data_IF_508540903360
#
_entry.id   IF_508540903360
#
_cell.length_a   1.000
_cell.length_b   1.000
_cell.length_c   1.000
_cell.angle_alpha   90.00
_cell.angle_beta   90.00
_cell.angle_gamma   90.00
#
_symmetry.space_group_name_H-M   'P 1'
#
loop_
_entity.id
_entity.type
_entity.pdbx_description
1 polymer ?
#
# COMPACT_ATOMS: atom_id res chain seq x y z
N UNK A 1 -19.13 -14.99 -0.20
CA UNK A 1 -18.75 -13.09 -0.32
C UNK A 1 -17.53 -13.90 -0.37
N UNK A 2 -16.37 -13.07 -0.94
CA UNK A 2 -15.64 -12.71 -0.76
C UNK A 2 -14.69 -11.39 -0.59
N UNK A 3 -13.99 -11.13 0.31
CA UNK A 3 -13.32 -10.30 0.55
C UNK A 3 -11.66 -10.21 -0.09
N UNK A 4 -11.61 -9.22 -0.76
CA UNK A 4 -10.52 -9.23 -1.26
C UNK A 4 -9.54 -7.84 -1.42
N UNK A 5 -8.46 -7.80 -1.05
CA UNK A 5 -7.44 -6.97 -1.24
C UNK A 5 -7.24 -6.07 -2.80
N UNK A 6 -7.85 -4.75 -3.37
CA UNK A 6 -7.50 -4.59 -4.38
C UNK A 6 -6.19 -4.21 -5.07
N UNK A 7 -5.29 -5.01 -6.31
CA UNK A 7 -4.16 -5.30 -6.12
C UNK A 7 -4.05 -4.75 -7.91
N UNK A 8 -4.91 -4.81 -8.42
CA UNK A 8 -4.85 -4.45 -9.84
C UNK A 8 -4.70 -2.71 -9.97
N UNK A 9 -4.24 -1.95 -10.64
CA UNK A 9 -4.00 -0.53 -11.27
C UNK A 9 -4.83 -1.05 -12.75
N UNK A 10 -6.38 -0.29 -12.28
CA UNK A 10 -7.17 0.13 -13.28
C UNK A 10 -7.14 1.82 -13.64
N UNK A 11 -7.76 1.66 -14.88
CA UNK A 11 -7.62 3.24 -15.27
C UNK A 11 -8.33 3.86 -14.82
N UNK A 12 -8.77 4.93 -14.73
CA UNK A 12 -9.85 5.87 -13.37
C UNK A 12 -10.44 6.41 -15.08
N UNK A 13 -11.89 5.72 -14.88
CA UNK A 13 -13.30 6.54 -15.83
C UNK A 13 -13.33 5.09 -16.96
N UNK A 14 -12.23 4.34 -16.98
CA UNK A 14 -12.24 2.41 -18.14
C UNK A 14 -11.88 1.52 -17.20
N UNK A 15 -12.34 1.04 -16.17
CA UNK A 15 -11.78 0.22 -15.40
C UNK A 15 -11.22 -1.01 -16.15
N UNK A 16 -12.23 -1.18 -17.14
CA UNK A 16 -11.47 -2.82 -18.20
C UNK A 16 -10.36 -2.63 -18.64
N UNK A 17 -9.27 -1.24 -18.69
CA UNK A 17 -8.06 -1.15 -19.06
C UNK A 17 -7.17 -1.10 -17.76
N UNK A 18 -6.47 -2.31 -17.50
CA UNK A 18 -5.43 -2.06 -16.77
C UNK A 18 -3.78 -1.39 -17.21
N UNK A 19 -3.06 -1.50 -15.58
CA UNK A 19 -1.54 -0.58 -16.28
C UNK A 19 -0.63 -1.98 -16.93
N UNK A 20 0.12 -1.67 -17.56
CA UNK A 20 1.11 -2.10 -18.57
C UNK A 20 1.64 -3.18 -16.43
N UNK A 21 2.26 -4.10 -17.38
CA UNK A 21 3.10 -5.14 -16.52
C UNK A 21 4.00 -6.08 -17.44
N UNK A 22 5.13 -6.32 -16.93
CA UNK A 22 6.01 -7.15 -18.24
C UNK A 22 5.28 -8.67 -18.04
N UNK A 23 5.01 -8.90 -18.96
CA UNK A 23 4.12 -10.55 -19.26
C UNK A 23 5.41 -11.67 -18.86
N UNK A 24 6.51 -11.46 -18.88
CA UNK A 24 7.75 -12.51 -17.84
C UNK A 24 8.17 -12.79 -17.00
N UNK A 25 8.67 -11.38 -16.59
CA UNK A 25 9.12 -10.80 -15.39
C UNK A 25 8.02 -10.73 -14.02
N UNK A 26 7.01 -10.25 -14.75
CA UNK A 26 5.71 -9.81 -13.55
C UNK A 26 6.14 -8.54 -13.33
N UNK A 27 5.72 -8.12 -11.92
CA UNK A 27 6.03 -6.87 -11.17
C UNK A 27 6.58 -7.06 -10.06
N UNK A 28 6.70 -5.99 -8.99
CA UNK A 28 7.11 -6.05 -7.66
C UNK A 28 6.61 -6.47 -7.03
N UNK A 29 4.98 -6.90 -6.90
CA UNK A 29 3.70 -7.17 -6.06
C UNK A 29 3.98 -8.79 -6.41
N UNK A 30 4.44 -9.39 -7.45
CA UNK A 30 4.98 -10.56 -7.32
C UNK A 30 5.54 -11.41 -7.19
N UNK A 31 6.96 -10.16 -7.19
CA UNK A 31 8.60 -10.72 -6.53
C UNK A 31 8.23 -10.87 -5.27
N UNK A 32 7.38 -9.41 -4.66
CA UNK A 32 7.48 -9.73 -3.13
C UNK A 32 6.22 -10.26 -2.47
N UNK A 33 6.04 -11.35 -2.93
CA UNK A 33 4.83 -12.10 -2.82
C UNK A 33 4.96 -12.78 -1.13
N UNK A 34 3.90 -12.97 -0.35
CA UNK A 34 3.73 -13.16 1.06
C UNK A 34 4.44 -14.73 1.16
N UNK A 35 4.18 -15.70 -0.26
CA UNK A 35 4.85 -16.60 -0.64
C UNK A 35 6.53 -16.54 -0.71
N UNK A 36 6.82 -16.15 -1.32
CA UNK A 36 8.15 -15.99 -1.63
C UNK A 36 8.92 -15.25 -0.55
N UNK A 37 8.59 -14.30 0.06
CA UNK A 37 8.92 -13.96 1.43
C UNK A 37 9.18 -14.98 2.55
N UNK A 38 7.81 -15.77 3.06
CA UNK A 38 8.11 -16.69 3.54
C UNK A 38 9.09 -17.94 3.40
N UNK A 39 9.61 -18.05 2.32
CA UNK A 39 11.07 -18.40 1.87
C UNK A 39 12.02 -18.49 2.60
N UNK A 40 11.89 -17.02 2.55
CA UNK A 40 13.31 -16.27 3.34
C UNK A 40 12.83 -15.54 4.99
N UNK A 41 11.59 -16.64 5.67
CA UNK A 41 11.35 -15.84 7.14
C UNK A 41 11.18 -14.45 7.00
N UNK A 42 10.46 -14.01 6.11
CA UNK A 42 10.15 -12.68 6.15
C UNK A 42 8.23 -12.45 5.79
N UNK A 43 8.49 -11.11 6.06
CA UNK A 43 6.40 -10.85 5.92
C UNK A 43 6.50 -9.55 5.22
N UNK A 44 5.62 -9.48 4.77
CA UNK A 44 5.01 -8.10 4.45
C UNK A 44 3.98 -7.51 4.88
N UNK A 45 3.66 -6.34 4.66
CA UNK A 45 2.22 -5.60 4.77
C UNK A 45 2.21 -4.10 3.95
N UNK A 46 1.38 -4.03 3.88
CA UNK A 46 0.64 -3.07 2.88
C UNK A 46 -0.58 -2.36 3.24
N UNK A 47 -0.54 -0.91 3.37
CA UNK A 47 -1.61 0.22 3.71
C UNK A 47 -1.81 1.54 3.30
N UNK A 48 -2.67 2.02 3.48
CA UNK A 48 -3.00 3.29 3.29
C UNK A 48 -2.97 4.25 4.96
N UNK A 49 -2.53 4.87 4.75
CA UNK A 49 -2.03 6.11 5.80
C UNK A 49 -2.38 7.30 5.73
N UNK A 50 -2.23 8.27 6.98
CA UNK A 50 -2.50 9.67 7.12
C UNK A 50 -1.11 10.30 7.66
N UNK A 51 -0.75 11.36 6.61
CA UNK A 51 -0.32 12.32 7.47
C UNK A 51 -0.95 13.60 7.76
N UNK A 52 -0.80 14.12 8.89
CA UNK A 52 -1.99 15.76 9.26
C UNK A 52 -0.64 16.56 8.54
N UNK A 53 -1.74 17.26 7.78
CA UNK A 53 -0.17 17.84 7.42
C UNK A 53 -0.30 19.50 8.05
N UNK A 54 -1.52 19.79 9.49
CA UNK A 54 -0.91 20.57 10.20
C UNK A 54 -0.39 20.82 10.98
N UNK A 55 -0.50 19.52 11.31
CA UNK A 55 0.45 19.18 12.77
C UNK A 55 1.90 18.94 11.95
N UNK A 56 2.21 18.11 11.15
CA UNK A 56 2.99 17.70 10.21
C UNK A 56 3.71 16.07 11.04
N UNK A 57 2.30 14.93 11.56
CA UNK A 57 2.68 13.72 12.14
C UNK A 57 1.86 12.93 11.51
N UNK A 58 2.67 11.94 11.74
CA UNK A 58 1.54 10.87 11.22
C UNK A 58 1.14 10.54 11.64
N UNK A 59 -0.78 10.17 11.63
CA UNK A 59 -1.86 9.42 11.83
C UNK A 59 -1.56 8.12 12.52
N UNK A 60 -2.18 7.82 13.55
CA UNK A 60 -1.55 6.37 14.28
C UNK A 60 -3.57 5.50 13.58
N UNK A 61 -4.23 6.17 12.93
CA UNK A 61 -5.08 5.00 12.22
C UNK A 61 -4.60 4.67 10.77
N UNK A 62 -4.13 3.59 10.65
CA UNK A 62 -4.07 3.01 9.30
C UNK A 62 -5.20 2.24 8.84
N UNK A 63 -5.12 2.10 7.32
CA UNK A 63 -6.28 1.48 6.94
C UNK A 63 -6.37 0.31 5.41
N UNK A 64 -6.86 -0.69 5.71
CA UNK A 64 -6.69 -1.65 4.94
C UNK A 64 -7.62 -2.10 4.17
N UNK A 65 -7.43 -1.81 2.76
CA UNK A 65 -8.76 -1.53 2.03
C UNK A 65 -8.89 -3.16 1.11
N UNK A 66 -10.12 -3.28 0.91
CA UNK A 66 -10.85 -4.60 1.12
C UNK A 66 -12.14 -4.31 -0.11
N UNK A 67 -12.25 -5.11 -0.99
CA UNK A 67 -13.68 -5.07 -1.86
C UNK A 67 -13.91 -6.60 -1.39
N UNK A 68 -15.27 -6.33 -1.60
CA UNK A 68 -16.46 -7.40 -1.96
C UNK A 68 -17.25 -7.15 -2.52
N UNK A 69 -17.61 -8.95 -3.10
CA UNK A 69 -18.34 -9.28 -4.63
C UNK A 69 -19.77 -9.03 -4.31
N UNK A 70 -20.49 -8.94 -2.95
CA UNK A 70 -21.79 -8.88 -2.46
C UNK A 70 -22.47 -7.45 -1.62
N UNK A 71 -23.31 -7.16 -2.08
CA UNK A 71 -23.68 -5.52 -1.44
C UNK A 71 -23.84 -5.61 0.15
N UNK A 72 -22.77 -4.80 1.00
CA UNK A 72 -22.55 -4.58 1.86
C UNK A 72 -23.82 -3.82 2.97
N UNK A 73 -24.94 -3.47 2.26
CA UNK A 73 -26.19 -2.99 2.63
C UNK A 73 -26.82 -4.27 3.86
N UNK A 74 -26.64 -5.43 3.15
CA UNK A 74 -27.19 -6.28 3.82
C UNK A 74 -26.48 -7.16 4.74
N UNK A 75 -25.09 -7.18 4.92
CA UNK A 75 -23.80 -7.88 5.85
C UNK A 75 -24.08 -7.58 7.09
N UNK A 76 -23.58 -8.63 8.24
CA UNK A 76 -23.43 -8.41 9.35
C UNK A 76 -22.07 -8.09 10.21
N UNK A 77 -21.93 -7.64 11.09
CA UNK A 77 -20.96 -7.53 11.77
C UNK A 77 -19.44 -9.25 11.11
N UNK A 78 -20.63 -10.14 12.47
CA UNK A 78 -19.99 -11.50 11.92
C UNK A 78 -19.86 -11.89 10.50
N UNK A 79 -20.11 -11.98 9.56
CA UNK A 79 -20.19 -12.58 8.09
C UNK A 79 -19.03 -11.75 7.58
N UNK A 80 -19.12 -10.00 7.85
CA UNK A 80 -18.22 -9.43 7.53
C UNK A 80 -16.41 -10.30 8.36
N UNK A 81 -16.54 -9.87 9.71
CA UNK A 81 -15.39 -10.21 10.47
C UNK A 81 -14.83 -11.86 9.54
N UNK A 82 -15.55 -13.06 9.55
CA UNK A 82 -15.25 -14.55 8.92
C UNK A 82 -14.87 -14.32 7.88
N UNK A 83 -15.22 -13.64 7.00
CA UNK A 83 -14.91 -13.55 5.80
C UNK A 83 -13.90 -12.81 5.44
N UNK A 84 -13.62 -11.96 6.21
CA UNK A 84 -12.23 -10.95 6.53
C UNK A 84 -10.53 -12.12 7.19
N UNK A 85 -10.99 -12.67 7.97
CA UNK A 85 -9.96 -13.41 8.45
C UNK A 85 -9.84 -14.37 7.96
N UNK A 86 -11.11 -15.03 6.43
CA UNK A 86 -10.36 -16.32 5.75
C UNK A 86 -10.06 -15.28 4.74
N UNK A 87 -10.04 -14.38 4.18
CA UNK A 87 -9.19 -13.63 2.97
C UNK A 87 -8.00 -13.71 3.35
N UNK A 88 -8.20 -13.46 4.34
CA UNK A 88 -6.31 -12.87 5.34
C UNK A 88 -5.52 -14.03 5.45
N UNK A 89 -5.76 -14.74 4.36
CA UNK A 89 -4.38 -16.32 4.34
C UNK A 89 -3.25 -16.51 5.00
N UNK A 90 -3.20 -17.95 5.52
CA UNK A 90 -1.85 -17.85 6.48
C UNK A 90 -1.25 -16.74 7.65
N UNK A 91 -2.32 -16.26 8.25
CA UNK A 91 -2.26 -15.20 9.55
C UNK A 91 -2.22 -14.19 9.02
N UNK A 92 -2.33 -13.57 7.82
CA UNK A 92 -1.48 -12.10 7.58
C UNK A 92 -2.78 -11.21 8.39
N UNK A 93 -4.21 -11.31 8.90
CA UNK A 93 -4.80 -11.02 9.65
C UNK A 93 -3.66 -10.59 10.95
N UNK A 94 -3.64 -11.48 11.46
CA UNK A 94 -2.96 -11.56 13.16
C UNK A 94 -1.81 -11.05 12.81
N UNK A 95 -1.33 -10.59 11.71
CA UNK A 95 0.46 -10.35 11.57
C UNK A 95 0.12 -8.80 10.97
N UNK A 96 -1.36 -8.61 10.69
CA UNK A 96 -1.43 -6.79 10.53
C UNK A 96 -1.61 -6.23 12.19
N UNK A 97 -2.45 -7.11 13.24
CA UNK A 97 -2.71 -6.80 14.44
C UNK A 97 -1.37 -6.92 15.53
N UNK A 98 -0.26 -7.99 15.18
CA UNK A 98 0.74 -7.91 15.89
C UNK A 98 1.70 -6.59 15.67
N UNK A 99 1.43 -6.18 14.04
CA UNK A 99 2.50 -5.12 13.79
C UNK A 99 1.72 -3.86 14.09
N UNK A 100 0.47 -3.54 14.04
CA UNK A 100 0.01 -2.75 14.73
C UNK A 100 -0.28 -2.17 16.13
N UNK A 101 0.15 -3.39 16.62
CA UNK A 101 0.19 -3.35 18.40
C UNK A 101 1.93 -3.24 18.62
N UNK A 102 2.86 -3.18 17.94
CA UNK A 102 4.11 -2.99 18.36
C UNK A 102 4.41 -1.72 18.06
N UNK A 103 3.86 -1.51 16.77
CA UNK A 103 4.20 -0.04 16.12
C UNK A 103 3.43 1.18 16.92
N UNK A 104 2.13 1.06 17.65
CA UNK A 104 1.02 1.38 18.30
C UNK A 104 0.03 2.36 17.52
N UNK A 105 -0.23 1.52 16.35
CA UNK A 105 -0.93 2.05 15.31
C UNK A 105 -2.34 1.16 15.57
N UNK A 106 -3.31 1.56 14.76
CA UNK A 106 -4.68 0.83 14.96
C UNK A 106 -5.19 0.42 13.54
N UNK A 107 -5.34 -0.54 13.36
CA UNK A 107 -5.57 -1.24 11.85
C UNK A 107 -7.39 -0.80 11.91
N UNK A 108 -7.82 -0.22 10.90
CA UNK A 108 -9.19 -0.07 10.01
C UNK A 108 -9.14 -0.75 8.85
N UNK A 109 -10.11 -1.54 9.03
CA UNK A 109 -10.55 -2.10 7.33
C UNK A 109 -11.55 -1.38 7.03
N UNK A 110 -11.29 -0.75 5.54
CA UNK A 110 -12.29 -0.25 4.83
C UNK A 110 -12.94 -0.73 3.50
N UNK A 111 -13.65 -1.67 3.77
CA UNK A 111 -14.22 -2.54 2.82
C UNK A 111 -15.83 -1.99 2.30
N UNK A 112 -15.62 -1.95 0.77
CA UNK A 112 -17.11 -1.76 0.11
C UNK A 112 -17.24 -2.28 -1.21
N UNK A 113 -18.16 -1.98 -1.71
CA UNK A 113 -18.21 -2.83 -3.22
C UNK A 113 -17.54 -1.79 -4.22
N UNK A 114 -16.78 -2.18 -4.85
CA UNK A 114 -16.20 -1.49 -6.30
C UNK A 114 -16.78 -1.51 -7.24
N UNK A 115 -17.44 -0.36 -6.95
CA UNK A 115 -18.70 0.24 -8.28
C UNK A 115 -18.81 1.45 -8.67
N UNK A 116 -19.61 1.84 -9.47
CA UNK A 116 -19.74 3.14 -9.72
C UNK A 116 -20.00 3.95 -8.70
N UNK A 117 -19.29 4.77 -8.41
CA UNK A 117 -19.51 5.63 -6.40
C UNK A 117 -19.78 7.25 -7.32
N UNK A 118 -20.51 7.24 -8.40
CA UNK A 118 -21.97 8.08 -8.54
C UNK A 118 -22.74 7.75 -7.91
N UNK A 119 -23.61 6.55 -7.58
CA UNK A 119 -24.60 5.99 -7.31
C UNK A 119 -24.73 5.52 -6.16
N UNK A 120 -23.20 4.08 -5.68
CA UNK A 120 -22.40 3.88 -4.69
C UNK A 120 -22.45 4.86 -3.43
N UNK A 121 -22.79 5.01 -2.33
CA UNK A 121 -22.32 6.19 -1.34
C UNK A 121 -21.52 5.20 0.37
N UNK A 122 -21.93 3.75 0.71
CA UNK A 122 -21.43 3.30 1.74
C UNK A 122 -19.94 2.82 1.59
N UNK A 123 -19.46 2.45 2.73
CA UNK A 123 -18.43 1.65 2.72
C UNK A 123 -18.61 0.66 4.76
N UNK A 124 -18.17 -0.48 4.64
CA UNK A 124 -18.19 -0.93 5.75
C UNK A 124 -16.68 -0.55 6.60
N UNK A 125 -16.65 0.31 7.69
CA UNK A 125 -15.56 0.67 8.40
C UNK A 125 -15.61 -0.13 9.98
N UNK A 126 -14.40 -1.12 9.66
CA UNK A 126 -14.13 -1.92 10.88
C UNK A 126 -12.81 -1.50 11.90
N UNK A 127 -12.79 -0.62 13.00
CA UNK A 127 -12.12 -0.72 13.68
C UNK A 127 -11.51 -1.43 14.70
N UNK A 128 -10.04 -2.13 15.08
CA UNK A 128 -9.60 -2.71 16.17
C UNK A 128 -9.21 -1.43 17.25
N UNK A 129 -10.17 -2.20 18.16
CA UNK A 129 -10.39 -1.08 19.14
C UNK A 129 -9.42 -1.61 19.84
N UNK A 130 -9.15 -2.71 20.66
CA UNK A 130 -8.05 -3.47 21.07
C UNK A 130 -7.83 -4.89 20.47
N UNK A 131 -5.90 -5.21 21.10
CA UNK A 131 -5.86 -6.54 20.94
C UNK A 131 -4.87 -6.68 21.68
N UNK A 132 -5.23 -8.28 22.53
CA UNK A 132 -4.09 -8.89 23.19
C UNK A 132 -3.69 -9.75 22.78
N UNK A 133 -2.26 -9.50 22.76
CA UNK A 133 -1.07 -10.50 22.06
C UNK A 133 -0.62 -11.75 22.98
N UNK A 134 -1.33 -12.25 24.18
CA UNK A 134 -1.50 -13.27 25.11
C UNK A 134 -1.58 -14.37 24.42
N UNK A 135 -3.13 -13.94 23.53
CA UNK A 135 -4.48 -15.26 23.31
C UNK A 135 -4.43 -15.01 22.13
N UNK A 136 -3.77 -13.78 21.37
CA UNK A 136 -4.11 -13.30 19.70
C UNK A 136 -5.79 -12.89 20.09
N UNK A 137 -6.68 -12.44 21.51
CA UNK A 137 -7.70 -11.76 21.75
C UNK A 137 -7.78 -10.38 20.89
N UNK A 138 -8.91 -10.17 20.28
CA UNK A 138 -9.39 -8.80 19.50
C UNK A 138 -10.87 -8.08 19.99
N UNK A 139 -11.06 -6.61 19.81
CA UNK A 139 -12.25 -6.21 19.46
C UNK A 139 -12.27 -5.19 18.37
N UNK A 140 -13.30 -5.25 17.90
CA UNK A 140 -13.54 -4.06 16.37
C UNK A 140 -14.82 -3.72 16.80
N UNK A 141 -14.72 -2.60 16.28
CA UNK A 141 -16.39 -1.90 16.05
C UNK A 141 -16.69 -2.13 15.02
N UNK A 142 -17.86 -1.70 14.30
CA UNK A 142 -18.50 -1.86 13.07
C UNK A 142 -19.64 -0.75 12.78
N UNK A 143 -19.08 -0.04 11.86
CA UNK A 143 -20.14 0.77 11.04
C UNK A 143 -20.21 0.54 9.55
N UNK A 144 -21.64 0.55 8.98
CA UNK A 144 -21.51 1.27 7.58
C UNK A 144 -21.73 2.64 7.50
N UNK A 145 -20.85 3.52 6.91
CA UNK A 145 -21.21 5.05 6.66
C UNK A 145 -21.15 5.34 5.16
N UNK A 146 -21.65 6.19 5.21
CA UNK A 146 -21.66 6.96 4.07
C UNK A 146 -20.92 8.02 3.59
N UNK A 147 -20.17 7.76 2.42
CA UNK A 147 -19.29 8.78 1.63
C UNK A 147 -18.65 10.06 2.15
N UNK A 148 -19.68 10.90 2.63
CA UNK A 148 -19.52 11.91 3.33
C UNK A 148 -18.69 11.94 4.42
N UNK A 149 -19.62 10.76 5.22
CA UNK A 149 -18.67 10.41 6.78
C UNK A 149 -17.31 10.05 6.25
N UNK A 150 -17.00 8.81 5.57
CA UNK A 150 -15.90 8.65 5.04
C UNK A 150 -15.33 9.91 4.82
N UNK A 151 -15.50 11.25 4.02
CA UNK A 151 -14.51 11.87 3.35
C UNK A 151 -14.15 12.97 4.84
N UNK A 152 -14.90 12.89 5.49
CA UNK A 152 -15.37 13.93 7.03
C UNK A 152 -14.27 12.83 7.69
N UNK A 153 -13.79 12.03 7.73
CA UNK A 153 -12.93 10.97 8.69
C UNK A 153 -10.75 11.20 7.78
N UNK A 154 -11.13 11.04 6.46
CA UNK A 154 -9.79 11.52 5.95
C UNK A 154 -9.79 13.09 6.09
N UNK A 155 -10.64 13.76 5.89
CA UNK A 155 -10.08 15.53 5.69
C UNK A 155 -9.62 15.42 7.38
N UNK A 156 -10.27 15.03 8.88
CA UNK A 156 -9.90 14.62 9.80
C UNK A 156 -8.23 14.77 10.46
N UNK A 157 -8.10 13.27 9.42
CA UNK A 157 -6.60 12.70 9.71
C UNK A 157 -5.89 13.15 8.97
N UNK A 158 -6.12 14.06 7.82
CA UNK A 158 -5.05 14.62 7.35
C UNK A 158 -5.05 16.25 7.77
N UNK A 159 -5.80 16.33 8.55
CA UNK A 159 -5.77 17.92 9.42
C UNK A 159 -6.55 19.02 8.11
N UNK A 160 -6.88 18.85 6.91
CA UNK A 160 -7.43 19.81 6.02
C UNK A 160 -8.33 18.78 4.89
N UNK A 161 -8.87 19.54 4.48
CA UNK A 161 -9.72 19.42 3.03
C UNK A 161 -8.40 19.47 1.91
N UNK A 162 -8.01 19.36 1.25
CA UNK A 162 -7.12 19.77 0.11
C UNK A 162 -7.42 18.84 -1.41
N UNK A 163 -7.52 19.61 -2.55
CA UNK A 163 -7.45 18.99 -3.59
C UNK A 163 -6.14 18.40 -4.45
N UNK A 164 -6.03 17.40 -5.09
CA UNK A 164 -4.65 16.98 -5.84
C UNK A 164 -4.70 17.98 -7.14
N UNK A 165 -3.34 18.65 -7.32
CA UNK A 165 -2.74 19.30 -8.35
C UNK A 165 -3.66 18.23 -9.89
N UNK A 166 -3.27 16.98 -9.60
CA UNK A 166 -3.72 15.85 -10.69
C UNK A 166 -4.54 14.83 -9.94
N UNK A 167 -5.54 14.88 -11.12
CA UNK A 167 -6.55 13.49 -10.52
C UNK A 167 -5.83 11.83 -10.74
N UNK A 168 -6.25 10.96 -10.26
CA UNK A 168 -5.37 9.93 -10.36
C UNK A 168 -5.64 9.06 -11.89
N UNK A 169 -4.95 8.70 -12.27
CA UNK A 169 -5.06 7.90 -14.13
C UNK A 169 -5.44 6.90 -13.66
N UNK A 170 -4.55 6.05 -12.56
CA UNK A 170 -4.68 4.88 -12.70
C UNK A 170 -5.47 4.67 -10.96
N UNK A 171 -6.21 4.11 -10.52
CA UNK A 171 -6.38 3.73 -9.26
C UNK A 171 -6.35 1.93 -8.87
N UNK A 172 -6.48 1.78 -7.98
CA UNK A 172 -6.43 0.00 -7.49
C UNK A 172 -7.92 -0.09 -6.93
N UNK A 173 -8.54 1.19 -6.28
CA UNK A 173 -10.30 1.15 -6.53
C UNK A 173 -10.71 1.88 -7.26
N UNK A 174 -12.34 2.12 -7.73
CA UNK A 174 -12.90 3.14 -7.85
C UNK A 174 -13.38 4.39 -7.04
N UNK A 175 -13.43 3.72 -5.98
CA UNK A 175 -13.14 5.55 -4.76
C UNK A 175 -12.44 5.57 -4.70
N UNK A 176 -10.97 5.57 -4.90
CA UNK A 176 -9.88 6.22 -5.09
C UNK A 176 -9.78 6.98 -5.95
N UNK A 177 -10.12 6.47 -7.22
CA UNK A 177 -10.64 7.17 -8.58
C UNK A 177 -11.59 8.44 -8.19
N UNK A 178 -12.58 8.15 -7.87
CA UNK A 178 -13.85 8.94 -7.41
C UNK A 178 -13.16 9.87 -6.17
N UNK A 179 -12.61 9.46 -5.35
CA UNK A 179 -12.34 10.48 -3.99
C UNK A 179 -11.15 11.43 -4.73
N UNK A 180 -10.21 11.24 -5.82
CA UNK A 180 -9.18 11.85 -6.61
C UNK A 180 -10.10 13.25 -7.02
N UNK A 181 -10.96 13.02 -7.52
CA UNK A 181 -11.64 14.21 -7.87
C UNK A 181 -12.28 15.43 -7.09
N UNK A 182 -12.01 15.01 -5.70
CA UNK A 182 -12.95 15.78 -4.37
C UNK A 182 -11.63 16.76 -3.79
N UNK A 183 -12.05 16.92 -2.95
CA UNK A 183 -11.34 17.66 -1.80
C UNK A 183 -10.76 16.94 -0.33
N UNK A 184 -10.81 15.62 -0.87
CA UNK A 184 -10.66 14.77 0.08
C UNK A 184 -10.22 13.43 -0.14
N UNK A 185 -8.62 13.58 -1.30
CA UNK A 185 -8.07 12.20 -2.00
C UNK A 185 -8.17 10.98 -1.01
N UNK A 186 -8.38 9.85 -1.23
CA UNK A 186 -7.82 8.92 -0.33
C UNK A 186 -6.26 8.98 0.07
N UNK A 187 -6.43 8.29 1.26
CA UNK A 187 -4.91 8.37 1.91
C UNK A 187 -4.09 7.99 1.04
N UNK A 188 -2.93 8.09 1.70
CA UNK A 188 -1.62 7.72 0.86
C UNK A 188 -1.48 6.46 1.51
N UNK A 189 -0.69 5.42 0.13
CA UNK A 189 -0.51 4.04 0.21
C UNK A 189 1.24 3.90 0.33
N UNK A 190 1.38 2.88 1.20
CA UNK A 190 2.75 2.43 0.99
C UNK A 190 2.75 0.96 0.25
N UNK A 191 3.42 1.30 -0.12
CA UNK A 191 3.57 -0.65 -1.54
C UNK A 191 3.57 -1.22 -0.59
N UNK A 192 4.49 -1.58 -0.48
CA UNK A 192 4.77 -2.48 0.70
C UNK A 192 5.87 -2.15 2.43
N UNK A 193 5.82 -2.72 3.03
CA UNK A 193 6.51 -3.05 4.23
C UNK A 193 6.97 -4.42 4.55
N UNK A 194 8.37 -4.83 4.61
CA UNK A 194 9.23 -5.96 4.86
C UNK A 194 9.51 -5.90 6.35
N UNK A 195 9.51 -6.90 6.78
CA UNK A 195 9.38 -7.65 8.21
C UNK A 195 9.74 -8.78 8.45
N UNK A 196 10.89 -8.14 9.49
CA UNK A 196 11.25 -10.07 10.14
C UNK A 196 10.11 -11.10 10.97
N UNK A 197 10.68 -11.80 11.39
CA UNK A 197 9.53 -13.12 12.46
C UNK A 197 9.19 -12.27 13.48
N UNK A 198 10.03 -11.22 13.93
CA UNK A 198 9.79 -10.76 15.16
C UNK A 198 8.97 -9.31 14.70
N UNK A 199 8.34 -8.88 13.68
CA UNK A 199 7.66 -7.94 13.89
C UNK A 199 8.68 -6.52 13.29
N UNK A 200 10.02 -6.56 13.18
CA UNK A 200 10.79 -5.42 13.27
C UNK A 200 10.95 -4.95 11.69
N UNK A 201 10.91 -3.51 11.55
CA UNK A 201 10.52 -3.53 10.10
C UNK A 201 12.09 -3.16 9.43
N UNK A 202 12.02 -3.85 8.73
CA UNK A 202 14.06 -4.24 7.55
C UNK A 202 13.80 -2.93 7.10
N UNK A 203 12.30 -2.75 5.86
CA UNK A 203 12.84 -1.79 4.75
C UNK A 203 11.20 -1.41 4.72
N UNK A 204 11.10 0.08 4.14
CA UNK A 204 9.67 0.27 3.49
C UNK A 204 10.13 0.48 1.62
N UNK A 205 9.49 0.10 0.91
CA UNK A 205 9.90 -0.20 -0.56
C UNK A 205 8.81 0.55 -1.10
N UNK A 206 9.15 0.84 -2.05
CA UNK A 206 8.18 2.28 -3.37
C UNK A 206 8.48 1.91 -4.67
N UNK A 207 7.34 1.38 -5.12
CA UNK A 207 7.58 0.52 -6.69
C UNK A 207 7.15 1.70 -7.48
N UNK A 208 8.18 2.15 -8.55
CA UNK A 208 8.17 3.32 -9.70
C UNK A 208 7.98 2.29 -10.79
N UNK A 209 6.95 2.60 -12.04
CA UNK A 209 6.80 2.09 -12.94
C UNK A 209 7.66 2.66 -13.99
N UNK A 210 9.01 2.36 -14.88
CA UNK A 210 9.09 2.89 -15.66
C UNK A 210 9.15 2.12 -17.30
N UNK A 211 8.03 3.47 -17.91
CA UNK A 211 7.15 2.98 -19.14
C UNK A 211 7.79 3.73 -20.00
N UNK A 212 9.04 4.42 -20.41
CA UNK A 212 9.87 5.27 -21.07
C UNK A 212 10.88 4.25 -22.04
N UNK A 213 11.15 4.89 -22.89
CA UNK A 213 12.04 3.89 -23.59
C UNK A 213 13.64 4.38 -22.97
N UNK A 214 13.90 5.18 -22.43
CA UNK A 214 14.85 5.60 -21.54
C UNK A 214 15.87 4.35 -21.20
N UNK A 215 16.99 4.64 -20.83
CA UNK A 215 17.67 3.13 -20.13
C UNK A 215 17.20 3.46 -18.45
N UNK A 216 16.85 2.31 -17.63
CA UNK A 216 16.89 2.33 -16.47
C UNK A 216 17.59 3.42 -15.32
N UNK A 217 18.73 3.24 -15.97
CA UNK A 217 19.93 3.94 -15.38
C UNK A 217 19.59 5.40 -14.83
N UNK A 218 18.82 6.12 -15.59
CA UNK A 218 18.65 7.02 -15.65
C UNK A 218 17.21 7.53 -14.70
N UNK A 219 16.18 6.29 -14.06
CA UNK A 219 15.69 6.63 -13.18
C UNK A 219 16.53 6.75 -11.93
N UNK A 220 15.63 7.63 -10.89
CA UNK A 220 16.39 7.87 -9.69
C UNK A 220 14.80 9.01 -9.15
N UNK A 221 15.52 9.53 -7.70
CA UNK A 221 14.28 10.36 -6.90
C UNK A 221 14.44 11.24 -7.36
N UNK A 222 15.37 12.13 -7.80
CA UNK A 222 14.94 13.60 -7.99
C UNK A 222 14.22 13.85 -9.51
N UNK A 223 14.07 12.85 -10.36
CA UNK A 223 12.92 12.85 -11.09
C UNK A 223 11.57 12.81 -10.81
N UNK A 224 11.06 13.31 -9.61
CA UNK A 224 9.94 12.73 -8.99
C UNK A 224 9.81 13.29 -7.96
N UNK A 225 10.53 13.55 -7.13
CA UNK A 225 10.82 14.71 -5.53
C UNK A 225 12.13 15.45 -5.63
N UNK A 226 11.69 16.98 -5.18
CA UNK A 226 10.27 17.07 -4.33
C UNK A 226 9.23 17.61 -5.46
N UNK A 227 9.26 17.62 -6.39
CA UNK A 227 8.03 18.37 -7.42
C UNK A 227 6.80 17.31 -7.76
N UNK A 228 6.96 16.63 -8.99
CA UNK A 228 6.08 15.89 -9.24
C UNK A 228 5.00 14.59 -8.46
N UNK A 229 6.11 14.24 -7.54
CA UNK A 229 5.59 13.51 -7.03
C UNK A 229 5.48 13.73 -4.77
N UNK A 230 6.00 15.27 -5.14
CA UNK A 230 5.91 15.29 -3.68
C UNK A 230 5.71 14.95 -2.53
N UNK A 231 4.04 15.11 -2.21
CA UNK A 231 3.05 14.70 -1.61
C UNK A 231 3.56 13.14 -1.32
N UNK A 232 3.39 12.38 -1.99
CA UNK A 232 3.53 10.54 -1.85
C UNK A 232 4.66 10.65 -0.97
N UNK A 233 6.24 11.13 -1.37
CA UNK A 233 7.61 11.24 -0.85
C UNK A 233 7.58 11.38 0.56
N UNK A 234 6.91 13.13 0.88
CA UNK A 234 7.03 13.77 2.12
C UNK A 234 6.41 12.63 2.70
N UNK A 235 5.37 11.76 2.66
CA UNK A 235 4.22 10.71 3.01
C UNK A 235 5.12 9.27 3.59
N UNK A 236 5.45 8.77 2.82
CA UNK A 236 6.94 7.80 3.36
C UNK A 236 7.97 8.29 4.04
N UNK A 237 8.56 9.75 3.78
CA UNK A 237 10.05 10.10 4.87
C UNK A 237 9.38 10.21 5.94
N UNK A 238 7.78 10.60 6.60
CA UNK A 238 7.41 11.04 7.76
C UNK A 238 7.10 9.00 7.81
N UNK A 239 6.09 8.00 7.20
CA UNK A 239 6.14 6.67 7.60
C UNK A 239 7.31 6.18 8.30
N UNK A 240 8.79 6.09 7.32
CA UNK A 240 10.15 5.80 7.58
C UNK A 240 10.37 6.12 8.40
N UNK A 241 10.33 7.57 8.85
CA UNK A 241 10.90 7.91 10.54
C UNK A 241 10.24 7.76 11.65
N UNK A 242 9.07 7.63 11.65
CA UNK A 242 8.56 7.02 12.25
C UNK A 242 8.35 5.83 12.76
N UNK A 243 9.03 4.80 11.62
CA UNK A 243 9.30 3.07 11.37
C UNK A 243 10.45 2.85 11.92
N UNK A 244 11.46 3.93 11.76
CA UNK A 244 12.57 3.46 12.08
C UNK A 244 13.47 3.28 11.01
N UNK A 245 13.01 3.14 9.98
CA UNK A 245 13.24 2.26 8.67
C UNK A 245 13.85 3.42 7.39
N UNK A 246 14.61 2.07 6.31
CA UNK A 246 15.12 2.90 5.56
C UNK A 246 13.75 2.64 4.45
N UNK A 247 14.10 3.33 3.62
CA UNK A 247 13.05 3.58 2.12
C UNK A 247 14.02 2.96 1.19
N UNK A 248 13.64 1.95 0.33
CA UNK A 248 14.28 1.63 -1.04
C UNK A 248 13.01 1.99 -2.07
N UNK A 249 13.32 2.15 -3.27
CA UNK A 249 12.60 2.70 -4.41
C UNK A 249 13.16 1.81 -5.59
N UNK A 250 12.28 0.67 -5.52
CA UNK A 250 12.41 -0.17 -7.33
C UNK A 250 11.91 1.13 -8.35
N UNK A 251 12.65 0.95 -9.16
CA UNK A 251 12.25 1.07 -10.56
C UNK A 251 12.31 0.07 -11.70
N UNK A 252 11.14 0.06 -12.18
CA UNK A 252 11.04 -1.46 -12.79
C UNK A 252 10.32 -1.50 -14.34
N UNK A 253 10.66 -2.04 -15.24
CA UNK A 253 10.39 -2.04 -16.74
C UNK A 253 8.64 -2.51 -16.55
N UNK A 254 8.31 -2.12 -17.76
CA UNK A 254 6.78 -2.43 -18.07
C UNK A 254 6.68 -3.38 -19.73
N UNK A 255 8.31 -3.05 -20.11
CA UNK A 255 8.21 -3.95 -21.75
C UNK A 255 8.86 -5.12 -21.09
N UNK A 256 9.99 -5.68 -22.01
CA UNK A 256 10.56 -6.78 -22.14
C UNK A 256 11.95 -6.97 -21.47
N UNK A 257 12.30 -5.55 -20.95
CA UNK A 257 14.14 -5.74 -20.44
C UNK A 257 13.71 -6.45 -19.22
N UNK A 258 15.02 -6.90 -18.60
CA UNK A 258 14.65 -7.65 -17.33
C UNK A 258 15.59 -6.64 -16.68
N UNK A 259 15.62 -5.51 -16.39
CA UNK A 259 16.42 -4.57 -15.51
C UNK A 259 15.62 -3.87 -14.41
N UNK A 260 15.82 -3.23 -13.38
CA UNK A 260 15.41 -2.64 -12.56
C UNK A 260 16.57 -1.80 -11.81
N UNK A 261 16.08 -0.53 -11.41
CA UNK A 261 16.90 0.13 -10.62
C UNK A 261 16.47 0.07 -9.11
N UNK A 262 17.58 -0.04 -7.98
CA UNK A 262 16.98 -0.17 -6.88
C UNK A 262 17.75 0.91 -6.02
N UNK A 263 17.05 2.07 -5.38
CA UNK A 263 17.50 2.96 -4.52
C UNK A 263 17.10 3.00 -3.16
N UNK A 264 18.69 3.51 -2.64
CA UNK A 264 18.28 3.66 -1.35
C UNK A 264 18.00 4.97 -0.73
N UNK A 265 17.24 5.09 -0.25
CA UNK A 265 17.12 6.51 -0.31
C UNK A 265 16.63 7.00 1.58
N UNK A 266 17.33 7.71 1.96
CA UNK A 266 17.46 8.44 3.50
C UNK A 266 16.66 9.32 3.73
N UNK A 267 16.38 9.56 5.08
CA UNK A 267 16.04 10.60 5.62
C UNK A 267 16.75 11.76 6.09
N UNK A 268 17.14 13.38 5.76
CA UNK A 268 17.53 13.81 6.70
C UNK A 268 16.44 15.56 6.69
N UNK A 269 16.41 15.96 7.70
CA UNK A 269 15.86 16.84 7.86
C UNK A 269 14.21 17.06 7.52
N UNK A 270 13.86 15.39 7.51
CA UNK A 270 12.55 16.06 7.18
C UNK A 270 12.20 15.46 5.31
N UNK A 271 12.96 15.74 4.48
CA UNK A 271 13.14 15.18 2.97
C UNK A 271 14.36 13.99 2.75
N UNK A 272 13.71 13.56 1.81
CA UNK A 272 14.16 12.16 1.41
C UNK A 272 15.38 12.89 0.45
N UNK A 273 16.62 11.83 0.40
CA UNK A 273 17.71 11.83 -0.27
C UNK A 273 17.98 10.62 -0.70
N UNK A 274 18.99 10.46 -1.72
CA UNK A 274 19.71 9.11 -2.54
C UNK A 274 20.78 9.05 -2.07
N UNK A 275 21.17 7.38 -1.09
CA UNK A 275 22.05 7.48 -0.83
C UNK A 275 23.26 6.49 -1.61
N UNK A 276 22.77 5.45 -2.10
CA UNK A 276 23.16 4.54 -3.06
C UNK A 276 21.89 3.75 -4.12
N UNK A 277 22.72 3.33 -5.22
CA UNK A 277 21.62 2.61 -5.98
C UNK A 277 22.04 1.91 -6.70
N UNK A 278 21.60 0.29 -7.49
CA UNK A 278 22.37 -0.33 -8.07
C UNK A 278 21.45 -0.64 -9.52
N UNK A 279 21.84 -1.18 -10.27
CA UNK A 279 20.75 -1.87 -11.64
C UNK A 279 21.17 -3.15 -11.08
N UNK A 280 19.68 -3.91 -11.02
CA UNK A 280 19.47 -5.15 -10.60
C UNK A 280 18.78 -5.79 -11.87
N UNK A 281 18.79 -7.15 -12.40
CA UNK A 281 18.42 -8.23 -13.19
C UNK A 281 17.46 -8.29 -12.57
N UNK A 282 16.16 -8.37 -13.20
CA UNK A 282 14.74 -8.47 -12.06
C UNK A 282 14.85 -10.15 -13.13
N UNK A 283 13.86 -11.03 -11.49
CA UNK A 283 14.07 -12.27 -12.19
C UNK A 283 13.79 -12.58 -13.87
N UNK A 284 13.95 -13.46 -14.06
CA UNK A 284 14.03 -13.95 -15.12
C UNK A 284 12.69 -14.58 -15.90
N UNK A 285 11.96 -15.15 -15.00
CA UNK A 285 10.41 -15.59 -14.84
C UNK A 285 9.62 -15.21 -13.90
N UNK A 286 8.15 -14.62 -14.22
CA UNK A 286 7.92 -14.58 -12.94
C UNK A 286 7.44 -15.95 -12.02
N UNK A 287 7.70 -17.25 -12.19
CA UNK A 287 7.50 -18.38 -11.62
C UNK A 287 8.33 -19.11 -11.34
N UNK A 288 9.84 -18.06 -11.99
CA UNK A 288 10.97 -18.83 -11.56
C UNK A 288 11.41 -18.25 -9.87
N UNK A 289 11.10 -18.89 -8.77
CA UNK A 289 10.86 -19.09 -7.28
C UNK A 289 12.27 -18.84 -7.01
N UNK A 290 13.65 -19.34 -7.32
CA UNK A 290 15.10 -19.15 -7.15
C UNK A 290 15.55 -17.94 -7.21
N UNK A 291 14.92 -17.16 -8.97
CA UNK A 291 15.24 -15.99 -9.20
C UNK A 291 14.80 -14.85 -8.32
N UNK A 292 13.32 -15.18 -7.90
CA UNK A 292 13.31 -13.98 -7.23
C UNK A 292 13.15 -14.15 -5.94
N UNK A 293 13.85 -14.97 -5.20
CA UNK A 293 14.16 -14.62 -3.56
C UNK A 293 15.85 -14.56 -4.04
N UNK A 294 16.43 -14.65 -4.90
CA UNK A 294 17.62 -14.15 -4.98
C UNK A 294 17.72 -12.31 -5.62
N UNK A 295 16.59 -12.25 -5.98
CA UNK A 295 16.46 -11.02 -6.28
C UNK A 295 16.04 -10.01 -4.99
N UNK A 296 14.85 -10.86 -4.17
CA UNK A 296 14.78 -10.01 -2.93
C UNK A 296 16.06 -9.96 -2.11
N UNK A 297 16.92 -10.99 -1.84
CA UNK A 297 17.99 -10.47 -0.82
C UNK A 297 18.65 -9.67 -1.57
N UNK A 298 19.32 -9.53 -3.34
CA UNK A 298 20.00 -8.10 -3.53
C UNK A 298 19.34 -7.21 -3.43
N UNK A 299 17.92 -6.75 -3.47
CA UNK A 299 17.20 -5.88 -2.99
C UNK A 299 17.54 -5.04 -1.60
N UNK A 300 16.89 -6.04 -0.45
CA UNK A 300 16.85 -5.95 0.84
C UNK A 300 18.80 -5.74 1.43
N UNK A 301 19.91 -6.39 0.72
CA UNK A 301 21.12 -6.09 0.95
C UNK A 301 21.59 -4.57 0.90
N UNK A 302 21.36 -3.58 0.22
CA UNK A 302 21.25 -2.55 0.12
C UNK A 302 21.20 -1.31 1.34
#
# INVERSE_FOLDING_TARGET
MFIIEPKTLKKCGNPTITAKVNKITGNPDDWFSTKHLMDLNLKRINFDFFVNWETLELDRDIWFKRTVDVDISSLSYEEVLEALIKSESNGYFLDILKFCHKYKLRANFVIFNDANWSEVKKVIYMSVDSYNVTDDGFWMSFEKIETSKLRDIIAKKTGKRFKMSKELFYGTSLLECYLSKTDTPYPGDVDTIILDENYNVISVLEFKKHNMDTPIGQQQLYNYYPSKDKLKYDRLCMLTSYLQSKLITIYYTTDQRNESKVELNFTHDSKLGSYSSEILFTPSNINNTEDIINYISSVLAL
#
